data_IF_497879845757
#
_entry.id   IF_497879845757
#
_cell.length_a   1.000
_cell.length_b   1.000
_cell.length_c   1.000
_cell.angle_alpha   90.00
_cell.angle_beta   90.00
_cell.angle_gamma   90.00
#
_symmetry.space_group_name_H-M   'P 1'
#
loop_
_entity.id
_entity.type
_entity.pdbx_description
1 polymer ?
#
# COMPACT_ATOMS: atom_id res chain seq x y z
N UNK A 1 49.30 25.02 -64.13
CA UNK A 1 47.98 25.07 -63.70
C UNK A 1 46.85 23.48 -64.32
N UNK A 2 47.12 22.63 -62.91
CA UNK A 2 46.80 21.43 -63.07
C UNK A 2 46.46 20.47 -62.30
N UNK A 3 46.34 20.75 -61.26
CA UNK A 3 46.23 19.68 -60.04
C UNK A 3 44.95 20.04 -58.56
N UNK A 4 44.08 20.91 -59.26
CA UNK A 4 43.43 21.84 -58.06
C UNK A 4 42.29 21.15 -58.17
N UNK A 5 41.59 20.48 -59.12
CA UNK A 5 40.29 19.87 -59.38
C UNK A 5 39.74 18.25 -58.87
N UNK A 6 41.34 17.70 -57.97
CA UNK A 6 40.98 15.67 -58.09
C UNK A 6 40.78 15.99 -56.27
N UNK A 7 40.41 16.89 -56.00
CA UNK A 7 39.75 16.92 -54.25
C UNK A 7 38.40 16.80 -54.30
N UNK A 8 38.01 17.54 -54.62
CA UNK A 8 36.28 17.73 -54.96
C UNK A 8 35.24 16.63 -55.00
N UNK A 9 35.99 15.30 -55.72
CA UNK A 9 35.27 14.32 -56.20
C UNK A 9 35.97 13.08 -54.69
N UNK A 10 36.12 13.20 -54.06
CA UNK A 10 36.16 12.06 -52.82
C UNK A 10 34.58 11.36 -52.84
N UNK A 11 34.49 10.55 -53.51
CA UNK A 11 33.73 9.75 -53.74
C UNK A 11 33.49 8.92 -52.15
N UNK A 12 32.27 9.28 -51.47
CA UNK A 12 31.64 8.99 -50.12
C UNK A 12 31.90 7.33 -50.85
N UNK A 13 31.80 6.14 -50.27
CA UNK A 13 32.21 4.94 -50.61
C UNK A 13 30.30 4.77 -50.10
N UNK A 14 29.86 4.05 -51.05
CA UNK A 14 28.29 3.79 -51.13
C UNK A 14 27.99 2.86 -50.10
N UNK A 15 27.05 3.28 -48.88
CA UNK A 15 27.20 2.30 -47.70
C UNK A 15 26.78 0.94 -47.97
N UNK A 16 27.41 -0.33 -47.39
CA UNK A 16 27.05 -1.49 -48.14
C UNK A 16 25.59 -1.48 -47.36
N UNK A 17 24.75 -2.67 -48.01
CA UNK A 17 23.47 -2.94 -48.02
C UNK A 17 23.19 -3.13 -46.37
N UNK A 18 24.30 -3.71 -45.38
CA UNK A 18 24.85 -3.71 -44.29
C UNK A 18 24.64 -2.50 -43.17
N UNK A 19 25.45 -1.66 -43.96
CA UNK A 19 25.68 -0.19 -43.29
C UNK A 19 24.06 0.43 -43.48
N UNK A 20 23.19 0.43 -44.86
CA UNK A 20 21.78 1.07 -44.75
C UNK A 20 21.01 0.54 -44.09
N UNK A 21 20.99 -0.80 -44.02
CA UNK A 21 20.16 -1.75 -42.53
C UNK A 21 19.91 -1.05 -41.25
N UNK A 22 21.47 -1.06 -40.92
CA UNK A 22 21.72 -1.03 -39.86
C UNK A 22 21.35 0.16 -38.93
N UNK A 23 21.03 1.77 -40.21
CA UNK A 23 20.95 2.61 -40.55
C UNK A 23 19.64 3.37 -40.19
N UNK A 24 19.00 1.78 -40.82
CA UNK A 24 17.34 2.23 -41.13
C UNK A 24 16.43 1.69 -39.58
N UNK A 25 17.36 0.47 -39.27
CA UNK A 25 17.06 -0.06 -37.54
C UNK A 25 17.14 0.86 -36.84
N UNK A 26 18.34 1.52 -36.47
CA UNK A 26 18.57 2.90 -35.62
C UNK A 26 17.26 3.50 -35.88
N UNK A 27 17.08 4.41 -37.01
CA UNK A 27 16.42 5.65 -37.31
C UNK A 27 14.49 5.03 -36.98
N UNK A 28 14.27 3.26 -37.21
CA UNK A 28 13.27 3.32 -36.56
C UNK A 28 12.79 2.75 -35.01
N UNK A 29 13.92 2.38 -34.34
CA UNK A 29 14.56 2.41 -33.14
C UNK A 29 14.21 3.67 -32.77
N UNK A 30 14.55 4.90 -32.91
CA UNK A 30 14.28 5.85 -32.20
C UNK A 30 13.03 6.47 -32.62
N UNK A 31 12.36 6.18 -33.63
CA UNK A 31 11.00 6.54 -34.12
C UNK A 31 10.03 6.03 -32.77
N UNK A 32 10.22 4.93 -32.94
CA UNK A 32 9.71 3.61 -32.08
C UNK A 32 9.86 4.04 -30.29
N UNK A 33 10.89 4.37 -29.91
CA UNK A 33 11.28 5.13 -28.59
C UNK A 33 10.31 6.08 -28.81
N UNK A 34 10.58 7.27 -29.16
CA UNK A 34 9.89 8.67 -29.00
C UNK A 34 8.36 8.54 -29.21
N UNK A 35 7.98 8.14 -30.33
CA UNK A 35 6.52 7.57 -30.36
C UNK A 35 6.06 7.26 -28.71
N UNK A 36 6.62 6.00 -28.45
CA UNK A 36 6.38 5.49 -26.74
C UNK A 36 6.38 6.23 -25.82
N UNK A 37 7.68 7.35 -25.99
CA UNK A 37 7.28 7.94 -24.84
C UNK A 37 6.61 9.27 -24.70
N UNK A 38 5.93 9.78 -26.15
CA UNK A 38 4.71 10.48 -26.58
C UNK A 38 3.29 9.85 -25.82
N UNK A 39 3.17 8.43 -26.13
CA UNK A 39 2.14 7.60 -26.12
C UNK A 39 1.80 7.68 -24.51
N UNK A 40 2.55 7.93 -23.76
CA UNK A 40 2.93 7.24 -22.43
C UNK A 40 2.52 8.50 -21.33
N UNK A 41 3.41 9.80 -21.98
CA UNK A 41 2.88 11.33 -21.91
C UNK A 41 1.29 11.19 -21.98
N UNK A 42 0.63 11.09 -22.51
CA UNK A 42 -0.67 11.07 -23.47
C UNK A 42 -1.95 9.94 -22.49
N UNK A 43 -1.06 9.21 -21.33
CA UNK A 43 -2.26 8.21 -21.49
C UNK A 43 -2.68 6.52 -22.12
N UNK A 44 -1.69 6.72 -23.54
CA UNK A 44 -2.05 5.71 -24.85
C UNK A 44 -1.10 4.47 -23.88
N UNK A 45 -1.35 4.18 -22.55
CA UNK A 45 -0.33 3.09 -22.15
C UNK A 45 -0.55 1.67 -22.91
N UNK A 46 -1.30 1.39 -23.63
CA UNK A 46 -1.16 0.10 -24.17
C UNK A 46 -0.61 0.04 -25.74
N UNK A 47 -0.53 1.59 -26.19
CA UNK A 47 0.00 1.78 -27.36
C UNK A 47 2.01 2.25 -27.07
N UNK A 48 2.30 2.78 -25.82
CA UNK A 48 3.29 3.15 -25.47
C UNK A 48 3.99 1.72 -25.18
N UNK A 49 3.43 0.64 -24.92
CA UNK A 49 3.80 -0.72 -24.41
C UNK A 49 4.22 -1.21 -25.86
N UNK A 50 3.37 -1.23 -26.80
CA UNK A 50 3.77 -1.80 -28.21
C UNK A 50 4.87 -1.23 -28.83
N UNK A 51 4.86 0.28 -29.03
CA UNK A 51 6.02 1.05 -29.50
C UNK A 51 7.59 0.71 -28.91
N UNK A 52 7.71 0.53 -27.65
CA UNK A 52 8.82 -0.03 -26.91
C UNK A 52 9.06 -1.23 -26.76
N UNK A 53 8.49 -2.19 -26.93
CA UNK A 53 8.49 -3.43 -27.13
C UNK A 53 8.83 -3.61 -28.82
N UNK A 54 8.57 -2.88 -29.63
CA UNK A 54 9.17 -3.24 -31.25
C UNK A 54 10.23 -2.42 -31.30
N UNK A 55 10.56 -1.39 -30.50
CA UNK A 55 11.64 -0.22 -30.18
C UNK A 55 12.82 -1.60 -29.48
N UNK A 56 13.15 -2.64 -28.67
CA UNK A 56 13.53 -3.08 -28.14
C UNK A 56 13.89 -4.45 -28.70
N UNK A 57 13.50 -4.80 -29.84
CA UNK A 57 13.31 -5.73 -31.18
C UNK A 57 14.21 -5.39 -31.87
N UNK A 58 14.62 -4.12 -32.47
CA UNK A 58 15.64 -3.48 -33.33
C UNK A 58 17.02 -3.38 -32.26
N UNK A 59 16.87 -2.59 -31.45
CA UNK A 59 17.99 -2.52 -30.19
C UNK A 59 17.74 -2.68 -28.95
N UNK A 60 18.52 -3.55 -28.24
CA UNK A 60 18.80 -3.51 -26.60
C UNK A 60 19.15 -2.24 -26.12
N UNK A 61 18.29 -1.41 -25.10
CA UNK A 61 18.67 0.12 -25.00
C UNK A 61 18.24 0.25 -23.45
N UNK A 62 18.99 0.39 -22.43
CA UNK A 62 18.32 0.28 -21.06
C UNK A 62 17.46 1.31 -20.71
N UNK A 63 17.39 2.68 -21.37
CA UNK A 63 16.69 3.44 -21.03
C UNK A 63 15.14 2.88 -22.02
N UNK A 64 14.80 2.28 -22.64
CA UNK A 64 13.67 2.07 -23.11
C UNK A 64 12.97 1.18 -22.54
N UNK A 65 13.88 0.00 -21.78
CA UNK A 65 13.51 -0.73 -21.24
C UNK A 65 12.81 -0.37 -19.60
N UNK A 66 13.35 0.91 -19.04
CA UNK A 66 12.90 1.18 -17.89
C UNK A 66 11.52 2.33 -18.56
N UNK A 67 11.15 2.57 -19.81
CA UNK A 67 9.99 3.50 -19.93
C UNK A 67 9.24 1.86 -20.24
N UNK A 68 10.04 0.75 -20.63
CA UNK A 68 8.73 -0.30 -21.09
C UNK A 68 8.25 -0.83 -19.43
N UNK A 69 8.72 -0.85 -18.99
CA UNK A 69 8.83 -1.26 -16.77
C UNK A 69 7.88 -0.33 -16.20
N UNK A 70 8.00 0.72 -16.53
CA UNK A 70 6.75 2.14 -15.97
C UNK A 70 5.41 2.00 -16.97
N UNK A 71 5.49 1.45 -18.12
CA UNK A 71 4.32 1.31 -18.65
C UNK A 71 3.58 0.07 -18.51
N UNK A 72 4.47 -0.91 -18.15
CA UNK A 72 3.71 -2.24 -17.64
C UNK A 72 3.49 -2.35 -16.21
N UNK A 73 4.21 -1.33 -15.66
CA UNK A 73 3.35 -1.63 -14.07
C UNK A 73 2.44 -0.41 -14.41
N UNK A 74 2.18 0.53 -14.92
CA UNK A 74 0.64 1.15 -14.74
C UNK A 74 -0.25 0.68 -15.50
N UNK A 75 -0.29 -0.35 -16.42
CA UNK A 75 -1.09 -1.82 -16.93
C UNK A 75 -1.24 -2.45 -15.98
N UNK A 76 -0.67 -2.56 -14.90
CA UNK A 76 -0.71 -3.62 -13.70
C UNK A 76 -0.52 -4.90 -14.46
N UNK A 77 0.93 -5.08 -15.29
CA UNK A 77 1.18 -5.76 -15.93
C UNK A 77 2.54 -6.65 -15.34
N UNK A 78 2.35 -6.68 -13.73
CA UNK A 78 4.08 -6.77 -12.97
C UNK A 78 4.43 -7.85 -13.27
N UNK A 79 4.18 -9.39 -13.98
CA UNK A 79 4.92 -10.14 -14.61
C UNK A 79 5.31 -10.08 -15.72
N UNK A 80 4.95 -9.52 -16.45
CA UNK A 80 5.64 -8.54 -17.89
C UNK A 80 6.87 -7.53 -17.23
N UNK A 81 6.37 -6.69 -16.43
CA UNK A 81 7.39 -5.94 -15.98
C UNK A 81 8.79 -6.42 -15.19
N UNK A 82 8.35 -7.56 -14.97
CA UNK A 82 9.74 -8.54 -14.00
C UNK A 82 10.26 -9.35 -14.88
N UNK A 83 10.10 -9.54 -15.85
CA UNK A 83 11.15 -10.03 -16.95
C UNK A 83 11.59 -9.12 -17.71
N UNK A 84 11.39 -7.94 -17.94
CA UNK A 84 11.75 -6.77 -18.36
C UNK A 84 13.10 -6.25 -17.18
N UNK A 85 13.06 -6.12 -16.19
CA UNK A 85 13.81 -6.04 -14.94
C UNK A 85 14.74 -6.68 -14.78
N UNK A 86 14.49 -8.15 -14.65
CA UNK A 86 15.79 -9.46 -14.69
C UNK A 86 16.30 -8.92 -16.33
N UNK A 87 16.04 -8.83 -17.09
CA UNK A 87 16.91 -8.46 -17.97
C UNK A 87 17.69 -7.13 -17.97
N UNK A 88 17.50 -6.20 -17.27
CA UNK A 88 17.78 -5.22 -17.02
C UNK A 88 19.18 -5.40 -15.55
N UNK A 89 18.76 -6.29 -14.86
CA UNK A 89 19.38 -6.73 -13.86
C UNK A 89 20.85 -7.82 -14.25
N UNK A 90 20.64 -8.40 -15.23
CA UNK A 90 21.66 -9.09 -16.05
C UNK A 90 22.83 -8.13 -16.60
N UNK A 91 21.85 -6.94 -17.54
CA UNK A 91 22.99 -6.22 -17.99
C UNK A 91 23.74 -5.30 -17.10
N UNK A 92 23.05 -4.86 -15.91
CA UNK A 92 23.95 -4.04 -14.79
C UNK A 92 23.35 -4.68 -13.62
N UNK A 93 24.34 -5.59 -13.16
CA UNK A 93 23.52 -6.58 -11.66
C UNK A 93 23.85 -5.17 -10.34
N UNK A 94 24.79 -4.02 -10.19
CA UNK A 94 25.03 -3.09 -9.51
C UNK A 94 24.51 -2.02 -9.60
N UNK A 95 22.90 -1.98 -10.39
CA UNK A 95 22.22 -0.66 -10.74
C UNK A 95 20.91 -0.27 -9.68
N UNK A 96 21.39 0.00 -8.77
CA UNK A 96 20.50 0.16 -7.28
C UNK A 96 19.17 0.62 -7.56
N UNK A 97 18.95 1.40 -8.76
CA UNK A 97 17.60 1.95 -8.95
C UNK A 97 16.28 1.08 -9.80
N UNK A 98 17.27 0.15 -10.51
CA UNK A 98 17.03 -1.16 -11.13
C UNK A 98 16.38 -1.99 -10.21
N UNK A 99 17.08 -2.51 -9.48
CA UNK A 99 17.21 -3.12 -8.21
C UNK A 99 15.94 -2.89 -7.34
N UNK A 100 15.66 -1.61 -6.77
CA UNK A 100 15.10 -1.04 -6.32
C UNK A 100 13.43 -0.64 -7.15
N UNK A 101 13.43 -0.78 -8.10
CA UNK A 101 11.99 -0.86 -8.76
C UNK A 101 11.78 -2.25 -9.31
N UNK A 102 12.67 -3.31 -9.49
CA UNK A 102 12.20 -4.77 -9.55
C UNK A 102 11.73 -5.27 -7.80
N UNK A 103 12.51 -4.56 -6.96
CA UNK A 103 11.76 -4.67 -5.71
C UNK A 103 10.32 -4.54 -5.22
N UNK A 104 9.99 -3.66 -5.89
CA UNK A 104 8.13 -3.04 -6.19
C UNK A 104 7.41 -3.80 -6.87
N UNK A 105 8.13 -4.30 -8.02
CA UNK A 105 7.12 -5.37 -8.60
C UNK A 105 7.07 -6.43 -7.90
N UNK A 106 8.43 -6.98 -7.32
CA UNK A 106 8.18 -8.05 -6.44
C UNK A 106 7.28 -7.97 -5.35
N UNK A 107 6.47 -6.79 -4.71
CA UNK A 107 5.82 -6.88 -3.75
C UNK A 107 4.47 -6.68 -4.21
N UNK A 108 4.55 -6.31 -5.36
CA UNK A 108 3.30 -6.44 -6.48
C UNK A 108 2.34 -8.04 -7.05
N UNK A 109 3.96 -8.51 -6.60
CA UNK A 109 3.67 -10.18 -7.13
C UNK A 109 3.54 -11.09 -5.78
N UNK A 110 3.46 -10.61 -4.58
CA UNK A 110 3.77 -11.19 -3.42
C UNK A 110 5.01 -12.39 -3.12
N UNK A 111 6.13 -11.51 -3.99
CA UNK A 111 7.38 -12.39 -3.90
C UNK A 111 8.60 -12.03 -2.92
N UNK A 112 7.87 -11.69 -2.03
CA UNK A 112 8.63 -11.37 -0.72
C UNK A 112 10.61 -12.29 -0.31
N UNK A 113 10.55 -13.19 -0.67
CA UNK A 113 11.77 -13.84 -0.63
C UNK A 113 12.79 -13.29 -1.74
N UNK A 114 12.52 -12.71 -2.87
CA UNK A 114 12.95 -12.55 -3.76
C UNK A 114 13.56 -10.91 -3.72
N UNK A 115 12.45 -9.80 -2.99
CA UNK A 115 12.87 -8.85 -1.86
C UNK A 115 13.70 -9.14 -1.15
N UNK A 116 13.91 -9.68 -0.26
CA UNK A 116 15.00 -10.12 1.02
C UNK A 116 16.05 -10.27 -0.20
N UNK A 117 16.39 -10.84 -1.30
CA UNK A 117 17.48 -11.57 -2.10
C UNK A 117 17.99 -9.66 -2.47
N UNK A 118 16.97 -9.21 -3.16
CA UNK A 118 17.39 -8.07 -4.02
C UNK A 118 18.17 -6.84 -2.72
N UNK A 119 16.93 -6.81 -1.55
CA UNK A 119 17.47 -6.11 -1.14
C UNK A 119 18.96 -6.24 -0.28
N UNK A 120 19.32 -6.78 -0.31
CA UNK A 120 20.85 -7.40 0.22
C UNK A 120 21.57 -7.39 -0.88
N UNK A 121 21.29 -7.15 -1.52
CA UNK A 121 22.39 -6.81 -3.40
C UNK A 121 22.59 -5.75 -2.53
N UNK A 122 21.45 -4.15 -2.51
CA UNK A 122 21.25 -3.17 -2.70
C UNK A 122 22.41 -2.98 -1.27
N UNK A 123 22.15 -3.52 -0.09
CA UNK A 123 23.11 -3.10 1.18
C UNK A 123 24.39 -3.92 1.07
N UNK A 124 25.01 -4.71 -0.28
CA UNK A 124 25.67 -5.18 -0.53
C UNK A 124 26.79 -3.76 -1.27
N UNK A 125 26.07 -2.75 -1.55
CA UNK A 125 26.44 -1.71 -2.62
C UNK A 125 26.78 -0.59 -1.77
N UNK A 126 25.26 -0.55 -1.04
CA UNK A 126 24.95 1.08 -0.39
C UNK A 126 24.86 0.30 1.10
N UNK A 127 25.76 0.06 2.30
CA UNK A 127 25.18 -0.53 3.73
C UNK A 127 24.56 0.87 4.27
N UNK A 128 24.70 1.90 3.82
CA UNK A 128 23.60 3.12 4.79
C UNK A 128 22.41 3.68 4.02
N UNK A 129 21.82 2.86 2.94
CA UNK A 129 20.54 2.49 1.54
C UNK A 129 19.22 2.35 3.27
N UNK A 130 19.06 3.18 3.66
CA UNK A 130 17.52 3.23 4.26
C UNK A 130 16.41 2.54 4.14
N UNK A 131 16.20 2.87 2.81
CA UNK A 131 15.10 2.29 2.05
C UNK A 131 14.97 0.63 2.07
N UNK A 132 16.38 0.52 1.54
CA UNK A 132 16.59 -1.09 1.39
C UNK A 132 16.43 -1.81 2.48
N UNK A 133 16.71 -1.32 3.69
CA UNK A 133 16.59 -1.73 4.89
C UNK A 133 15.12 -1.89 5.74
N UNK A 134 14.34 -0.56 5.51
CA UNK A 134 12.78 -0.53 5.61
C UNK A 134 12.45 -1.87 4.68
N UNK A 135 12.58 -1.71 3.44
CA UNK A 135 11.75 -3.10 2.62
C UNK A 135 12.31 -4.12 2.73
N UNK A 136 13.51 -4.37 3.13
CA UNK A 136 13.76 -6.03 3.83
C UNK A 136 13.24 -6.05 5.14
N UNK A 137 12.85 -5.17 6.09
CA UNK A 137 12.29 -5.28 6.90
C UNK A 137 10.55 -5.54 6.77
N UNK A 138 9.81 -5.10 5.64
CA UNK A 138 8.51 -4.96 5.16
C UNK A 138 8.25 -6.56 5.11
N UNK A 139 9.37 -6.67 3.87
CA UNK A 139 9.58 -8.50 3.71
C UNK A 139 9.32 -9.00 4.73
N UNK A 140 10.07 -9.08 5.54
CA UNK A 140 10.22 -10.43 6.98
C UNK A 140 9.35 -10.23 7.74
N UNK A 141 8.33 -9.50 7.38
CA UNK A 141 7.38 -9.05 8.39
C UNK A 141 6.08 -10.47 7.73
N UNK A 142 5.90 -10.49 6.30
CA UNK A 142 5.17 -11.49 5.76
C UNK A 142 5.46 -12.95 5.66
N UNK A 143 7.41 -12.78 5.94
CA UNK A 143 7.96 -14.18 5.90
C UNK A 143 7.97 -14.66 7.12
N UNK A 144 7.35 -13.83 8.20
CA UNK A 144 7.29 -14.61 9.21
C UNK A 144 8.69 -14.55 10.05
N UNK A 145 9.14 -13.70 9.87
CA UNK A 145 10.88 -13.18 10.54
C UNK A 145 10.49 -12.23 11.42
N UNK A 146 9.67 -11.67 12.31
CA UNK A 146 9.30 -10.45 13.31
C UNK A 146 10.28 -10.02 13.79
N UNK A 147 11.11 -10.89 13.99
CA UNK A 147 12.37 -10.12 15.20
C UNK A 147 13.37 -9.71 14.07
N UNK A 148 13.54 -10.49 12.78
CA UNK A 148 14.37 -9.67 11.94
C UNK A 148 13.81 -8.67 10.99
N UNK A 149 12.84 -8.25 10.88
CA UNK A 149 12.01 -7.12 10.27
C UNK A 149 12.41 -5.97 11.38
N UNK A 150 12.10 -6.32 12.79
CA UNK A 150 12.16 -5.12 13.81
C UNK A 150 13.54 -4.80 13.72
N UNK A 151 15.11 -5.74 13.43
CA UNK A 151 16.01 -5.46 13.22
C UNK A 151 16.45 -4.67 12.32
N UNK A 152 15.72 -4.85 10.65
CA UNK A 152 15.99 -3.84 9.77
C UNK A 152 15.31 -2.78 9.66
N UNK A 153 14.27 -2.67 10.24
CA UNK A 153 13.62 -1.15 10.67
C UNK A 153 14.13 -0.70 11.73
N UNK A 154 14.78 -1.14 12.56
CA UNK A 154 16.14 -0.34 13.51
C UNK A 154 17.22 0.08 12.57
N UNK A 155 17.44 -0.39 12.02
CA UNK A 155 18.49 -0.29 11.11
C UNK A 155 18.01 0.86 10.23
N UNK A 156 17.21 1.11 9.37
CA UNK A 156 16.64 2.11 8.39
C UNK A 156 16.23 3.55 9.25
N UNK A 157 15.45 3.24 10.51
CA UNK A 157 15.68 4.42 11.72
C UNK A 157 16.96 4.94 12.25
N UNK A 158 17.94 3.91 12.67
CA UNK A 158 19.17 5.07 12.23
C UNK A 158 19.92 5.86 11.42
N UNK A 159 19.51 4.77 10.69
CA UNK A 159 20.07 5.77 9.23
C UNK A 159 19.31 7.07 8.74
N UNK A 160 18.05 7.27 9.26
CA UNK A 160 16.68 8.07 8.77
C UNK A 160 15.90 8.80 10.01
N UNK A 161 16.20 9.02 10.74
CA UNK A 161 15.73 9.88 11.84
C UNK A 161 13.93 10.38 11.82
N UNK A 162 13.64 10.83 10.42
CA UNK A 162 12.49 11.13 10.07
C UNK A 162 11.79 9.97 9.34
N UNK A 163 12.01 9.10 9.57
CA UNK A 163 11.30 8.05 8.38
C UNK A 163 9.90 7.30 8.85
N UNK A 164 8.80 7.87 8.93
CA UNK A 164 7.68 7.96 9.89
C UNK A 164 7.10 6.27 9.54
N UNK A 165 6.96 6.22 8.04
CA UNK A 165 6.66 5.08 7.63
C UNK A 165 7.64 3.54 8.79
N UNK A 166 8.99 3.68 9.22
CA UNK A 166 9.66 2.81 9.52
C UNK A 166 9.33 2.69 11.65
N UNK A 167 8.98 3.28 11.74
CA UNK A 167 8.10 3.91 12.78
C UNK A 167 6.95 2.89 12.83
N UNK A 168 6.19 3.03 12.17
CA UNK A 168 5.21 3.44 12.37
C UNK A 168 5.09 1.52 11.95
N UNK A 169 5.92 0.85 10.79
CA UNK A 169 5.60 -0.72 10.70
C UNK A 169 5.96 -1.43 11.94
N UNK A 170 7.26 -0.63 12.76
CA UNK A 170 7.93 -1.84 13.66
C UNK A 170 7.25 -1.72 14.58
N UNK A 171 6.21 -0.21 15.35
CA UNK A 171 5.23 -0.61 16.47
C UNK A 171 4.06 -1.35 15.94
N UNK A 172 3.66 -1.53 14.69
CA UNK A 172 2.87 -2.52 14.67
C UNK A 172 2.91 -4.24 14.60
N UNK A 173 4.55 -4.26 13.80
CA UNK A 173 5.29 -5.48 14.68
C UNK A 173 4.98 -5.68 15.62
N UNK A 174 5.66 -5.16 16.68
CA UNK A 174 5.72 -5.10 18.08
C UNK A 174 4.52 -5.37 18.92
N UNK A 175 3.35 -4.23 18.27
CA UNK A 175 1.67 -4.69 18.96
C UNK A 175 1.20 -5.99 18.10
N UNK A 176 1.83 -6.63 17.34
CA UNK A 176 1.10 -7.72 16.53
C UNK A 176 1.83 -9.16 17.78
N UNK A 177 3.39 -8.70 17.94
CA UNK A 177 4.13 -9.78 19.31
C UNK A 177 3.16 -9.73 20.59
N UNK A 178 2.20 -8.69 20.94
CA UNK A 178 1.86 -8.77 22.28
C UNK A 178 2.56 -7.72 22.72
N UNK A 179 3.62 -6.86 22.48
CA UNK A 179 4.53 -5.52 23.09
C UNK A 179 4.42 -4.77 23.07
N UNK A 180 2.84 -4.32 23.30
CA UNK A 180 2.43 -3.09 23.08
C UNK A 180 2.95 -1.96 23.96
N UNK A 181 3.76 -1.63 25.18
CA UNK A 181 4.72 -1.35 25.80
C UNK A 181 5.26 -0.20 24.98
N UNK A 182 6.15 -1.55 24.06
CA UNK A 182 7.69 -1.40 23.36
C UNK A 182 7.19 -0.25 22.02
N UNK A 183 5.91 -0.59 21.73
CA UNK A 183 5.51 -0.10 20.28
C UNK A 183 5.66 1.50 20.45
N UNK A 184 4.58 1.87 22.10
CA UNK A 184 4.06 3.22 22.03
C UNK A 184 5.32 4.37 21.76
N UNK A 185 6.66 4.38 21.96
CA UNK A 185 6.97 5.51 21.47
C UNK A 185 7.42 5.55 19.83
N UNK A 186 7.69 4.43 19.45
CA UNK A 186 7.30 4.39 17.96
C UNK A 186 6.29 5.31 17.54
N UNK A 187 5.16 4.79 17.99
CA UNK A 187 3.98 5.88 17.10
C UNK A 187 4.00 6.80 17.67
N UNK A 188 4.32 7.30 18.77
CA UNK A 188 4.37 8.89 19.31
C UNK A 188 5.30 9.47 18.60
N UNK A 189 6.72 9.04 18.47
CA UNK A 189 7.78 9.76 17.50
C UNK A 189 7.02 10.00 15.77
N UNK A 190 6.32 8.85 14.93
CA UNK A 190 5.73 8.89 13.62
C UNK A 190 4.56 9.90 13.82
N UNK A 191 3.52 10.37 15.22
CA UNK A 191 2.88 11.45 15.40
C UNK A 191 3.08 12.99 15.40
N UNK A 192 4.93 12.77 16.22
CA UNK A 192 5.52 13.81 15.92
C UNK A 192 5.91 14.17 14.52
N UNK A 193 6.12 13.39 13.88
CA UNK A 193 6.68 13.47 12.39
C UNK A 193 5.53 14.29 11.40
N UNK A 194 4.39 13.44 11.92
CA UNK A 194 3.32 14.02 10.26
C UNK A 194 2.18 13.61 11.55
N UNK A 195 1.58 14.86 12.43
CA UNK A 195 0.81 15.33 13.37
C UNK A 195 -0.78 15.01 12.22
N UNK A 196 -0.93 15.12 10.95
CA UNK A 196 -2.08 14.90 10.06
C UNK A 196 -2.69 13.88 9.67
N UNK A 197 -1.83 12.95 10.06
CA UNK A 197 -2.02 11.41 9.45
C UNK A 197 -2.52 10.40 10.39
N UNK A 198 -3.46 10.24 10.35
CA UNK A 198 -5.04 9.37 10.82
C UNK A 198 -4.38 8.16 11.25
N UNK A 199 -3.42 7.48 10.43
CA UNK A 199 -2.94 5.90 10.31
C UNK A 199 -2.45 5.90 11.66
N UNK A 200 -1.63 6.81 11.82
CA UNK A 200 -0.32 7.35 13.67
C UNK A 200 -1.61 7.04 14.82
N UNK A 201 -2.29 7.99 14.83
CA UNK A 201 -3.07 7.95 15.81
C UNK A 201 -4.04 7.05 15.90
N UNK A 202 -4.55 6.12 14.66
CA UNK A 202 -5.37 4.72 15.21
C UNK A 202 -4.54 3.71 15.50
N UNK A 203 -3.10 3.36 14.84
CA UNK A 203 -2.14 2.76 15.94
C UNK A 203 -1.89 2.84 17.37
N UNK A 204 -1.75 4.38 17.69
CA UNK A 204 -1.57 4.82 18.95
C UNK A 204 -2.90 4.06 20.28
N UNK A 205 -4.17 3.97 19.53
CA UNK A 205 -5.29 4.06 19.81
C UNK A 205 -5.14 2.30 20.44
N UNK A 206 -5.20 1.44 19.20
CA UNK A 206 -4.82 0.44 19.44
C UNK A 206 -4.02 -0.34 20.22
N UNK A 207 -2.50 0.28 20.11
CA UNK A 207 -1.60 -0.02 21.92
C UNK A 207 -2.27 0.74 22.77
N UNK A 208 -2.89 1.38 23.07
CA UNK A 208 -3.86 2.07 24.14
C UNK A 208 -4.29 1.01 24.94
N UNK A 209 -5.62 0.67 23.72
CA UNK A 209 -6.49 -0.45 24.09
C UNK A 209 -5.86 -2.13 24.24
N UNK A 210 -4.76 -2.68 23.95
CA UNK A 210 -3.74 -3.57 24.36
C UNK A 210 -2.77 -3.56 25.90
N UNK A 211 -2.83 -2.02 26.06
CA UNK A 211 -2.49 -1.83 27.46
C UNK A 211 -3.06 -1.45 28.71
N UNK A 212 -4.95 -1.71 27.91
CA UNK A 212 -5.90 -1.46 28.99
C UNK A 212 -6.01 -0.18 29.26
N UNK A 213 -5.77 0.91 28.60
CA UNK A 213 -5.82 2.45 29.19
C UNK A 213 -7.01 2.95 27.61
N UNK A 214 -8.01 2.53 28.23
CA UNK A 214 -9.35 2.72 27.44
C UNK A 214 -9.83 3.76 27.28
N UNK A 215 -9.11 4.79 28.22
CA UNK A 215 -9.82 6.41 27.93
C UNK A 215 -8.78 6.87 26.59
N UNK A 216 -7.61 6.73 26.76
CA UNK A 216 -6.41 7.15 25.94
C UNK A 216 -6.94 6.50 24.33
N UNK A 217 -7.20 5.17 24.34
CA UNK A 217 -7.52 5.10 23.29
C UNK A 217 -8.86 5.50 22.42
N UNK A 218 -9.47 6.12 23.18
CA UNK A 218 -11.26 6.59 23.11
C UNK A 218 -10.60 8.31 22.19
N UNK A 219 -9.63 8.47 23.13
CA UNK A 219 -9.11 9.85 22.67
C UNK A 219 -8.67 9.99 21.15
N UNK A 220 -7.65 8.79 21.13
CA UNK A 220 -7.47 8.51 20.06
C UNK A 220 -8.25 8.59 18.05
N UNK A 221 -9.14 7.37 18.69
CA UNK A 221 -10.01 7.51 17.77
C UNK A 221 -10.19 8.15 17.47
N UNK A 222 -11.21 9.15 18.65
CA UNK A 222 -11.52 10.89 18.13
C UNK A 222 -10.53 11.89 17.92
N UNK A 223 -9.60 11.77 17.80
CA UNK A 223 -8.31 12.58 17.11
C UNK A 223 -8.43 11.71 15.51
N UNK A 224 -9.04 10.35 14.82
CA UNK A 224 -8.49 10.23 13.76
C UNK A 224 -9.76 10.51 13.30
N UNK A 225 -11.20 10.70 13.80
CA UNK A 225 -12.18 10.93 13.25
C UNK A 225 -12.32 13.01 13.33
N UNK A 226 -11.88 13.16 13.91
CA UNK A 226 -11.34 14.40 13.24
C UNK A 226 -10.26 15.15 12.17
N UNK A 227 -9.71 14.02 12.00
CA UNK A 227 -8.95 13.82 10.43
C UNK A 227 -9.88 13.69 9.66
N UNK A 228 -10.06 12.68 10.13
CA UNK A 228 -11.33 11.95 8.83
C UNK A 228 -12.79 11.56 9.54
N UNK A 229 -13.52 12.45 9.23
CA UNK A 229 -14.70 11.99 9.91
C UNK A 229 -15.49 10.84 9.33
N UNK A 230 -15.12 10.13 8.20
CA UNK A 230 -15.41 8.97 7.60
C UNK A 230 -15.06 7.81 7.77
N UNK A 231 -13.88 7.74 8.53
CA UNK A 231 -13.42 6.64 8.99
C UNK A 231 -14.18 5.59 9.89
N UNK A 232 -15.05 4.59 9.19
CA UNK A 232 -15.44 3.87 9.92
C UNK A 232 -15.21 2.51 10.97
N UNK A 233 -14.04 2.07 10.54
CA UNK A 233 -13.34 1.81 11.74
C UNK A 233 -13.48 2.06 13.13
N UNK A 234 -12.75 3.68 12.96
CA UNK A 234 -12.95 4.62 14.23
C UNK A 234 -14.22 4.58 14.62
N UNK A 235 -15.20 4.96 13.74
CA UNK A 235 -16.68 5.21 14.61
C UNK A 235 -17.03 4.29 15.56
N UNK A 236 -17.04 2.92 14.50
CA UNK A 236 -17.50 1.93 15.39
C UNK A 236 -16.42 1.25 16.79
N UNK A 237 -14.94 1.85 16.76
CA UNK A 237 -14.28 1.63 17.92
C UNK A 237 -14.75 2.74 19.52
N UNK A 238 -15.13 3.76 18.72
CA UNK A 238 -15.59 5.07 19.70
C UNK A 238 -17.01 4.54 20.42
N UNK A 239 -17.91 3.90 19.89
CA UNK A 239 -19.03 3.70 20.14
C UNK A 239 -18.80 2.37 21.01
N UNK A 240 -18.05 1.76 20.27
CA UNK A 240 -17.90 0.58 21.21
C UNK A 240 -17.62 0.15 22.73
N UNK A 241 -16.26 1.17 22.61
CA UNK A 241 -16.07 1.73 23.85
C UNK A 241 -16.84 2.87 24.87
N UNK A 242 -17.06 3.42 24.43
CA UNK A 242 -18.73 3.66 24.95
C UNK A 242 -19.74 2.98 25.60
N UNK A 243 -19.83 1.87 24.93
CA UNK A 243 -20.83 0.76 25.25
C UNK A 243 -19.84 -0.27 26.37
N UNK A 244 -18.90 -0.34 26.30
CA UNK A 244 -18.07 -1.02 27.12
C UNK A 244 -17.73 0.14 28.23
N UNK A 245 -17.72 0.82 28.44
CA UNK A 245 -18.11 1.81 29.70
C UNK A 245 -19.54 1.80 29.95
N UNK A 246 -20.40 1.26 29.51
CA UNK A 246 -21.54 1.19 30.03
C UNK A 246 -22.23 2.47 29.95
N UNK A 247 -21.37 3.74 29.17
CA UNK A 247 -22.06 4.64 28.21
C UNK A 247 -23.05 4.80 27.55
N UNK A 248 -24.26 4.25 27.58
CA UNK A 248 -25.08 3.73 26.41
C UNK A 248 -26.08 4.97 25.91
N UNK A 249 -25.97 6.07 27.01
CA UNK A 249 -26.74 7.24 26.23
C UNK A 249 -25.97 7.93 25.52
N UNK A 250 -24.14 8.02 25.63
CA UNK A 250 -23.53 8.84 24.87
C UNK A 250 -23.36 7.99 23.80
N UNK A 251 -23.00 6.43 23.60
CA UNK A 251 -23.36 5.45 22.87
C UNK A 251 -24.39 5.69 21.40
N UNK A 252 -25.77 5.62 22.10
CA UNK A 252 -26.56 5.89 21.10
C UNK A 252 -26.67 7.19 20.19
N UNK A 253 -26.34 8.22 21.00
CA UNK A 253 -25.97 9.73 20.76
C UNK A 253 -25.12 9.82 19.66
N UNK A 254 -23.87 9.61 19.64
CA UNK A 254 -22.75 8.85 18.88
C UNK A 254 -22.91 8.46 17.76
N UNK A 255 -23.98 7.33 17.59
CA UNK A 255 -24.26 6.98 16.57
C UNK A 255 -25.35 7.09 15.88
N UNK A 256 -26.35 7.84 16.28
CA UNK A 256 -27.03 8.92 15.54
C UNK A 256 -26.38 9.99 15.08
N UNK A 257 -25.18 10.71 15.48
CA UNK A 257 -24.42 11.56 15.24
C UNK A 257 -24.01 10.54 13.58
N UNK A 258 -23.37 9.80 13.90
CA UNK A 258 -22.72 8.87 12.70
C UNK A 258 -23.61 8.26 11.31
N UNK A 259 -24.79 7.95 12.04
CA UNK A 259 -25.80 7.61 10.84
C UNK A 259 -26.50 8.71 10.04
N UNK A 260 -26.72 9.85 11.06
CA UNK A 260 -26.79 11.12 10.15
C UNK A 260 -25.95 11.78 9.03
N UNK A 261 -24.88 11.38 9.22
CA UNK A 261 -23.59 11.81 8.63
C UNK A 261 -23.37 10.64 7.14
N UNK A 262 -23.58 8.98 7.95
CA UNK A 262 -23.55 8.02 6.72
C UNK A 262 -24.68 7.17 6.82
N UNK A 263 -25.76 7.12 6.12
CA UNK A 263 -26.99 6.85 6.47
C UNK A 263 -26.77 5.84 6.02
N UNK A 264 -26.14 5.26 4.87
CA UNK A 264 -26.22 3.92 4.89
C UNK A 264 -24.63 3.14 5.28
N UNK A 265 -24.90 3.52 6.87
CA UNK A 265 -23.44 2.68 7.87
C UNK A 265 -24.31 1.48 8.46
N UNK A 266 -24.41 0.35 7.99
CA UNK A 266 -25.27 -0.92 8.42
C UNK A 266 -24.62 -1.37 9.57
N UNK A 267 -23.33 -0.91 10.11
CA UNK A 267 -22.84 -1.24 11.19
C UNK A 267 -22.94 -0.38 12.48
N UNK A 268 -23.24 0.85 12.14
CA UNK A 268 -23.14 1.76 13.18
C UNK A 268 -24.59 1.15 13.61
N UNK A 269 -25.88 1.02 12.57
CA UNK A 269 -26.94 0.48 12.97
C UNK A 269 -27.20 -0.55 14.28
N UNK A 270 -26.48 -1.44 13.95
CA UNK A 270 -25.67 -3.11 14.56
C UNK A 270 -25.32 -2.36 16.17
N UNK A 271 -24.41 -1.39 16.11
CA UNK A 271 -24.32 -1.22 17.20
C UNK A 271 -24.71 -0.27 17.79
N UNK A 272 -25.98 0.74 17.37
CA UNK A 272 -26.66 1.49 18.18
C UNK A 272 -27.73 0.30 18.67
N UNK A 273 -28.09 -0.16 18.12
CA UNK A 273 -29.03 -1.34 18.47
C UNK A 273 -28.89 -2.20 19.66
N UNK A 274 -27.69 -2.38 19.56
CA UNK A 274 -26.80 -3.16 20.74
C UNK A 274 -26.68 -2.31 21.25
N UNK A 275 -26.73 -0.85 22.11
CA UNK A 275 -26.79 -0.21 23.26
C UNK A 275 -28.19 0.16 23.48
N UNK A 276 -28.78 0.44 22.63
CA UNK A 276 -30.27 0.46 23.01
C UNK A 276 -30.60 -0.88 23.72
N UNK A 277 -30.57 -2.04 23.01
CA UNK A 277 -31.03 -3.14 23.91
C UNK A 277 -30.31 -3.19 25.23
N UNK A 278 -28.71 -3.31 25.60
CA UNK A 278 -28.33 -3.19 26.92
C UNK A 278 -28.90 -1.90 27.93
N UNK A 279 -29.59 -0.69 27.00
CA UNK A 279 -30.49 -0.26 27.71
C UNK A 279 -31.86 -0.04 28.04
N UNK A 280 -32.66 -1.64 27.33
CA UNK A 280 -34.13 -1.94 27.91
C UNK A 280 -34.84 -1.60 26.77
N UNK A 281 -34.28 -0.94 25.61
CA UNK A 281 -35.00 -0.11 24.48
C UNK A 281 -35.13 -1.41 22.76
N UNK A 282 -36.00 -2.68 23.59
CA UNK A 282 -35.98 -3.46 22.93
C UNK A 282 -36.61 -3.21 21.15
N UNK A 283 -37.77 -2.37 21.23
CA UNK A 283 -37.94 -2.68 20.29
C UNK A 283 -37.18 -1.56 18.97
N UNK A 284 -36.49 -0.13 19.47
CA UNK A 284 -35.77 0.53 19.23
C UNK A 284 -34.63 0.06 18.54
N UNK A 285 -34.03 -1.34 19.34
CA UNK A 285 -32.75 -2.40 19.22
C UNK A 285 -33.34 -3.07 17.93
N UNK A 286 -34.73 -3.57 18.02
CA UNK A 286 -35.06 -4.46 16.48
C UNK A 286 -35.31 -3.87 15.42
N UNK A 287 -35.60 -2.65 15.43
CA UNK A 287 -35.93 -1.40 14.23
C UNK A 287 -33.78 -1.19 13.58
N UNK A 288 -33.45 -0.83 14.44
CA UNK A 288 -31.91 -0.74 14.11
C UNK A 288 -31.47 -2.04 13.67
N UNK A 289 -31.77 -3.38 13.96
CA UNK A 289 -30.67 -4.77 13.46
C UNK A 289 -31.45 -4.65 12.24
N UNK A 290 -32.78 -4.79 12.03
CA UNK A 290 -33.64 -4.73 10.78
C UNK A 290 -32.67 -3.76 9.73
N UNK A 291 -32.58 -2.49 9.84
CA UNK A 291 -31.86 -1.72 9.33
C UNK A 291 -30.67 -1.87 8.74
N UNK A 292 -29.55 -2.39 9.60
CA UNK A 292 -28.43 -3.07 9.34
C UNK A 292 -28.40 -4.54 8.60
N UNK A 293 -29.42 -4.83 8.88
CA UNK A 293 -29.79 -6.03 7.68
C UNK A 293 -30.10 -5.87 6.16
N UNK A 294 -30.76 -5.05 6.34
CA UNK A 294 -31.35 -4.11 4.84
C UNK A 294 -30.13 -3.93 4.35
N UNK A 295 -28.76 -2.50 5.02
CA UNK A 295 -28.31 -2.26 4.37
C UNK A 295 -26.95 -3.26 4.49
N UNK A 296 -26.83 -4.32 4.82
CA UNK A 296 -25.92 -5.19 4.68
C UNK A 296 -26.35 -7.06 4.68
N UNK A 297 -27.47 -7.31 3.66
CA UNK A 297 -27.51 -8.75 3.68
C UNK A 297 -26.79 -9.84 3.71
N UNK A 298 -25.87 -9.47 3.23
CA UNK A 298 -24.64 -10.78 3.48
C UNK A 298 -24.16 -10.46 4.82
N UNK A 299 -23.99 -9.69 5.31
CA UNK A 299 -23.05 -9.40 6.54
C UNK A 299 -22.94 -10.42 7.98
N UNK A 300 -22.80 -10.08 8.60
CA UNK A 300 -22.78 -11.18 10.02
C UNK A 300 -23.85 -11.29 10.84
N UNK A 301 -24.63 -9.75 10.86
CA UNK A 301 -25.80 -10.05 11.39
C UNK A 301 -26.92 -10.71 11.10
N UNK A 302 -26.96 -10.81 9.59
CA UNK A 302 -27.72 -11.36 8.72
C UNK A 302 -27.21 -12.88 8.62
N UNK A 303 -26.53 -13.41 8.66
CA UNK A 303 -26.06 -14.60 8.64
C UNK A 303 -26.10 -15.34 10.33
N UNK A 304 -26.02 -14.87 11.17
CA UNK A 304 -26.54 -15.50 12.49
C UNK A 304 -27.93 -15.37 12.69
N UNK A 305 -29.10 -14.49 12.14
CA UNK A 305 -30.45 -14.92 11.95
C UNK A 305 -30.40 -16.17 11.30
N UNK A 306 -29.85 -16.44 9.72
CA UNK A 306 -30.07 -17.28 8.90
C UNK A 306 -29.52 -19.13 9.97
N UNK A 307 -28.76 -18.73 10.43
CA UNK A 307 -28.61 -19.90 11.14
C UNK A 307 -28.58 -20.35 12.53
N UNK A 308 -29.25 -19.76 12.85
CA UNK A 308 -30.17 -19.82 14.20
C UNK A 308 -31.50 -19.69 13.94
N UNK A 309 -32.27 -20.81 13.89
CA UNK A 309 -34.03 -20.57 14.32
C UNK A 309 -34.25 -20.37 15.72
N UNK A 310 -33.45 -19.01 16.42
CA UNK A 310 -33.22 -18.70 17.43
C UNK A 310 -34.30 -17.62 17.42
N UNK A 311 -35.02 -17.23 18.43
CA UNK A 311 -35.69 -16.01 18.64
C UNK A 311 -35.10 -14.82 18.62
N UNK A 312 -35.25 -13.15 18.14
CA UNK A 312 -34.47 -12.38 18.71
C UNK A 312 -33.90 -12.05 20.08
N UNK A 313 -34.85 -12.26 21.12
CA UNK A 313 -34.08 -12.09 21.92
C UNK A 313 -33.30 -13.07 22.62
N UNK A 314 -32.95 -14.58 22.25
CA UNK A 314 -31.74 -15.47 22.69
C UNK A 314 -30.57 -14.65 21.32
N UNK A 315 -30.50 -14.08 20.49
CA UNK A 315 -29.05 -13.48 20.01
C UNK A 315 -28.86 -12.00 20.55
N UNK A 316 -29.42 -11.58 21.63
CA UNK A 316 -28.70 -10.25 22.51
C UNK A 316 -28.56 -11.38 23.69
N UNK A 317 -28.91 -12.45 24.41
CA UNK A 317 -28.42 -12.81 25.80
C UNK A 317 -27.23 -13.91 25.58
N UNK A 318 -27.31 -14.08 24.60
CA UNK A 318 -26.10 -15.28 24.06
C UNK A 318 -24.53 -14.25 23.85
N UNK A 319 -24.31 -13.36 24.16
CA UNK A 319 -23.01 -12.49 23.71
C UNK A 319 -22.84 -12.98 22.49
N UNK A 320 -23.54 -12.62 21.39
CA UNK A 320 -23.22 -12.90 20.29
C UNK A 320 -22.54 -11.81 19.69
N UNK A 321 -22.51 -10.46 20.92
CA UNK A 321 -22.06 -9.02 20.57
C UNK A 321 -20.90 -8.98 21.35
#
# INVERSE_FOLDING_TARGET
MGNFFKSLFSSSKAATPEEEKSKNDQKNFDILKYDGVRAQKIGQVAYAIKCFTEALKLQEDFETMTYLVAAYTTANKAEEALEVLNRMVELEPDHINTLLTRVNVLFMLDKDADVIVDCRHILELEETNHLAWFLMGKAKRTTSDPLGAIADLTKAIALKEDFTDAYLMRAQILLSMLQATEALPDVEKAITLAPEEETSYFLRGRIHEAMGNIDAAAADYQNVLELNPFNDEATLLVGQLLITQERLDEAITFFDEAIDLKPDFGKAYAERGRAKNLKGDKDGAFEDLKKSIELNPEGDEARKLEGQHTNFNDMYKGGIF
#
